data_IF_503966693309
#
_entry.id   IF_503966693309
#
_cell.length_a   1.000
_cell.length_b   1.000
_cell.length_c   1.000
_cell.angle_alpha   90.00
_cell.angle_beta   90.00
_cell.angle_gamma   90.00
#
_symmetry.space_group_name_H-M   'P 1'
#
loop_
_entity.id
_entity.type
_entity.pdbx_description
1 polymer ?
#
# COMPACT_ATOMS: atom_id res chain seq x y z
N UNK A 1 -19.91 -16.29 16.94
CA UNK A 1 -19.05 -17.54 17.49
C UNK A 1 -19.42 -18.43 18.52
N UNK A 2 -20.31 -19.07 18.89
CA UNK A 2 -20.92 -20.02 19.80
C UNK A 2 -21.69 -21.40 19.18
N UNK A 3 -21.12 -22.26 18.26
CA UNK A 3 -21.47 -23.17 18.37
C UNK A 3 -20.66 -24.41 17.81
N UNK A 4 -19.80 -25.12 18.51
CA UNK A 4 -19.22 -26.63 17.81
C UNK A 4 -17.50 -25.90 18.28
N UNK A 5 -17.30 -26.50 19.31
CA UNK A 5 -16.30 -27.23 20.00
C UNK A 5 -14.80 -26.71 19.36
N UNK A 6 -14.27 -26.15 18.83
CA UNK A 6 -12.90 -25.26 18.86
C UNK A 6 -12.74 -23.96 18.96
N UNK A 7 -12.53 -23.46 20.46
CA UNK A 7 -11.88 -22.56 21.16
C UNK A 7 -10.62 -21.71 20.10
N UNK A 8 -10.22 -20.63 19.93
CA UNK A 8 -9.53 -20.14 19.20
C UNK A 8 -7.24 -20.92 19.29
N UNK A 9 -7.76 -21.22 20.86
CA UNK A 9 -6.32 -22.34 20.71
C UNK A 9 -6.86 -23.57 19.94
N UNK A 10 -7.69 -24.10 19.69
CA UNK A 10 -8.07 -25.48 18.99
C UNK A 10 -7.94 -25.52 17.59
N UNK A 11 -8.06 -23.48 17.26
CA UNK A 11 -7.70 -23.54 15.43
C UNK A 11 -6.81 -23.36 15.47
N UNK A 12 -5.77 -22.41 16.23
CA UNK A 12 -4.30 -22.38 16.69
C UNK A 12 -3.24 -24.15 16.25
N UNK A 13 -3.68 -24.78 17.36
CA UNK A 13 -3.28 -26.02 16.99
C UNK A 13 -3.48 -27.06 15.93
N UNK A 14 -4.82 -26.87 15.21
CA UNK A 14 -4.93 -27.60 14.41
C UNK A 14 -4.80 -26.94 12.76
N UNK A 15 -4.00 -25.41 12.84
CA UNK A 15 -3.06 -24.77 11.70
C UNK A 15 -1.77 -25.13 11.78
N UNK A 16 -1.49 -25.22 13.34
CA UNK A 16 0.33 -25.46 13.34
C UNK A 16 0.17 -26.74 12.84
N UNK A 17 -0.40 -28.46 13.07
CA UNK A 17 -0.75 -29.35 12.63
C UNK A 17 -0.18 -29.44 11.07
N UNK A 18 -1.08 -28.48 10.53
CA UNK A 18 -1.21 -28.49 9.22
C UNK A 18 0.27 -28.39 8.46
N UNK A 19 0.73 -27.21 9.04
CA UNK A 19 1.83 -26.35 8.65
C UNK A 19 3.28 -27.28 8.79
N UNK A 20 3.00 -29.08 9.71
CA UNK A 20 3.91 -29.65 9.73
C UNK A 20 5.54 -29.64 8.45
N UNK A 21 6.19 -30.17 9.05
CA UNK A 21 6.88 -30.25 7.63
C UNK A 21 7.63 -28.96 6.32
N UNK A 22 6.69 -27.80 6.66
CA UNK A 22 6.40 -26.78 5.56
C UNK A 22 7.95 -25.62 6.56
N UNK A 23 8.68 -25.06 5.25
CA UNK A 23 9.64 -24.08 5.75
C UNK A 23 9.40 -23.02 6.16
N UNK A 24 9.93 -22.11 7.59
CA UNK A 24 10.03 -21.10 7.88
C UNK A 24 9.75 -20.28 6.66
N UNK A 25 11.24 -19.83 6.12
CA UNK A 25 11.38 -19.24 4.48
C UNK A 25 10.42 -19.41 4.19
N UNK A 26 9.35 -20.15 3.53
CA UNK A 26 8.08 -19.93 3.06
C UNK A 26 7.04 -19.18 3.35
N UNK A 27 7.18 -19.61 4.88
CA UNK A 27 5.93 -19.11 5.30
C UNK A 27 6.02 -17.73 5.30
N UNK A 28 7.26 -17.13 5.68
CA UNK A 28 7.71 -15.59 5.70
C UNK A 28 7.39 -15.02 4.07
N UNK A 29 7.86 -15.75 3.27
CA UNK A 29 7.60 -15.58 1.58
C UNK A 29 5.85 -14.56 1.24
N UNK A 30 4.98 -16.01 2.20
CA UNK A 30 3.99 -16.29 2.01
C UNK A 30 3.03 -15.08 2.89
N UNK A 31 3.51 -14.46 4.19
CA UNK A 31 3.44 -13.47 4.55
C UNK A 31 3.77 -12.08 4.01
N UNK A 32 4.49 -11.98 3.00
CA UNK A 32 4.91 -10.67 1.91
C UNK A 32 4.10 -10.37 1.35
N UNK A 33 3.82 -11.62 0.43
CA UNK A 33 2.92 -11.94 -0.86
C UNK A 33 1.56 -11.14 -0.19
N UNK A 34 1.14 -12.02 1.26
CA UNK A 34 0.06 -11.63 1.68
C UNK A 34 -0.38 -10.15 1.96
N UNK A 35 0.70 -9.28 2.51
CA UNK A 35 1.28 -7.93 3.15
C UNK A 35 0.44 -7.13 2.19
N UNK A 36 1.62 -7.28 0.52
CA UNK A 36 1.84 -6.50 -0.54
C UNK A 36 0.70 -6.53 -1.01
N UNK A 37 -0.28 -7.91 -1.46
CA UNK A 37 -1.80 -8.02 -1.85
C UNK A 37 -2.64 -7.46 -1.27
N UNK A 38 -2.62 -7.51 0.21
CA UNK A 38 -4.10 -7.58 0.77
C UNK A 38 -4.21 -6.84 2.06
N UNK A 39 -3.14 -6.37 2.82
CA UNK A 39 -2.85 -5.66 3.65
C UNK A 39 -2.85 -4.28 3.93
N UNK A 40 -1.15 -4.04 2.97
CA UNK A 40 -1.01 -2.96 2.98
C UNK A 40 -1.78 -1.35 2.75
N UNK A 41 -2.93 -1.71 1.70
CA UNK A 41 -3.63 -0.67 1.21
C UNK A 41 -5.06 -0.15 2.38
N UNK A 42 -4.66 -1.46 3.55
CA UNK A 42 -6.29 -1.45 4.46
C UNK A 42 -5.73 -0.77 5.71
N UNK A 43 -4.47 -0.57 5.80
CA UNK A 43 -3.54 0.07 7.05
C UNK A 43 -4.67 1.86 6.39
N UNK A 44 -5.04 2.36 7.92
CA UNK A 44 -5.77 3.52 7.98
C UNK A 44 -4.26 4.56 7.94
N UNK A 45 -4.46 5.68 7.36
CA UNK A 45 -3.91 6.73 7.26
C UNK A 45 -3.78 7.49 8.37
N UNK A 46 -4.78 7.69 9.69
CA UNK A 46 -5.17 7.63 10.57
C UNK A 46 -4.37 7.49 12.07
N UNK A 47 -4.46 5.67 11.51
CA UNK A 47 -3.28 5.14 12.16
C UNK A 47 -1.91 5.00 12.13
N UNK A 48 -1.21 5.51 10.71
CA UNK A 48 -0.07 5.77 10.95
C UNK A 48 -0.26 6.94 11.47
N UNK A 49 -0.72 8.18 11.23
CA UNK A 49 -0.72 9.53 12.01
C UNK A 49 -0.56 9.31 13.58
N UNK A 50 -1.21 8.16 14.39
CA UNK A 50 -1.21 8.07 15.55
C UNK A 50 0.45 7.41 16.18
N UNK A 51 0.67 6.53 15.25
CA UNK A 51 2.03 5.72 15.47
C UNK A 51 2.49 6.92 15.36
N UNK A 52 2.65 7.74 14.51
CA UNK A 52 4.22 9.16 14.05
C UNK A 52 4.10 9.70 15.14
N UNK A 53 2.82 10.06 16.05
CA UNK A 53 2.33 11.10 17.25
C UNK A 53 2.70 10.61 18.93
N UNK A 54 2.71 8.94 18.83
CA UNK A 54 2.98 8.21 20.11
C UNK A 54 4.68 8.60 19.54
N UNK A 55 5.21 7.97 18.36
CA UNK A 55 6.48 8.30 18.28
C UNK A 55 7.33 9.21 18.56
N UNK A 56 6.63 10.46 17.88
CA UNK A 56 7.14 11.86 18.69
C UNK A 56 7.16 12.21 20.22
N UNK A 57 6.31 11.73 20.77
CA UNK A 57 6.15 11.30 22.03
C UNK A 57 7.13 10.34 23.22
N UNK A 58 8.10 10.07 22.21
CA UNK A 58 9.04 9.08 22.86
C UNK A 58 8.47 7.67 23.32
N UNK A 59 6.93 7.34 23.06
CA UNK A 59 6.55 6.15 23.75
C UNK A 59 7.04 4.79 23.39
N UNK A 60 7.10 3.95 23.88
CA UNK A 60 7.54 2.79 23.29
C UNK A 60 6.13 2.12 22.59
N UNK A 61 6.12 1.57 21.05
CA UNK A 61 4.91 1.30 20.36
C UNK A 61 4.83 -0.26 20.35
N UNK A 62 4.38 -1.53 20.34
CA UNK A 62 4.04 -2.40 20.01
C UNK A 62 2.95 -2.97 19.48
N UNK A 63 3.08 -3.72 18.50
CA UNK A 63 1.83 -4.65 17.71
C UNK A 63 1.47 -5.50 18.81
N UNK A 64 0.05 -6.28 19.22
CA UNK A 64 -0.17 -7.10 20.18
C UNK A 64 -0.98 -7.80 19.07
N UNK A 65 -1.22 -8.96 19.02
CA UNK A 65 -2.00 -9.67 17.80
C UNK A 65 -2.00 -11.27 18.17
N UNK A 66 -3.08 -11.45 17.70
CA UNK A 66 -3.30 -13.45 17.91
C UNK A 66 -3.10 -14.20 16.34
N UNK A 67 -2.28 -12.92 15.80
CA UNK A 67 -1.25 -14.00 14.45
C UNK A 67 -0.26 -14.27 14.75
N UNK A 68 0.41 -14.85 13.86
CA UNK A 68 1.63 -15.34 13.66
C UNK A 68 2.69 -14.32 13.23
N UNK A 69 3.77 -14.26 13.72
CA UNK A 69 4.89 -13.35 13.37
C UNK A 69 4.93 -13.29 12.12
N UNK A 70 5.19 -14.46 11.12
CA UNK A 70 4.93 -14.19 9.79
C UNK A 70 4.06 -13.30 8.62
N UNK A 71 2.79 -12.99 9.73
CA UNK A 71 1.50 -12.55 8.68
C UNK A 71 1.95 -10.91 9.93
N UNK A 72 2.25 -10.75 10.35
CA UNK A 72 2.72 -9.52 11.50
C UNK A 72 3.83 -8.57 11.04
N UNK A 73 4.93 -9.23 10.94
CA UNK A 73 6.00 -8.76 10.64
C UNK A 73 6.58 -7.78 9.59
N UNK A 74 5.95 -7.99 8.32
CA UNK A 74 5.53 -6.85 7.27
C UNK A 74 5.07 -5.70 7.39
N UNK A 75 3.94 -6.09 7.96
CA UNK A 75 3.11 -4.86 8.66
C UNK A 75 3.88 -3.95 9.74
N UNK A 76 4.74 -4.53 10.51
CA UNK A 76 5.57 -3.82 11.71
C UNK A 76 6.33 -3.27 11.02
N UNK A 77 7.16 -3.75 10.12
CA UNK A 77 8.24 -2.96 9.05
C UNK A 77 7.85 -2.12 8.55
N UNK A 78 6.66 -2.43 8.18
CA UNK A 78 5.92 -0.92 7.42
C UNK A 78 5.87 0.26 8.10
N UNK A 79 5.19 -0.08 9.09
CA UNK A 79 4.97 1.07 10.31
C UNK A 79 6.77 1.79 11.31
N UNK A 80 7.11 0.74 10.86
CA UNK A 80 9.00 1.13 12.06
C UNK A 80 8.47 0.61 13.54
N UNK A 81 7.92 -0.43 13.79
CA UNK A 81 7.69 -0.51 14.89
C UNK A 81 8.32 -2.27 15.55
N UNK A 82 9.47 -1.99 15.83
CA UNK A 82 9.86 -2.97 16.79
C UNK A 82 9.79 -4.17 17.39
N UNK A 83 8.89 -3.72 18.18
CA UNK A 83 8.39 -4.81 19.43
C UNK A 83 6.72 -5.27 18.79
N UNK A 84 7.04 -6.79 18.56
CA UNK A 84 5.85 -7.31 17.90
C UNK A 84 5.15 -8.29 18.98
N UNK A 85 4.08 -8.59 19.72
CA UNK A 85 4.06 -10.02 20.74
C UNK A 85 2.96 -10.75 19.87
N UNK A 86 3.45 -11.37 19.53
CA UNK A 86 2.17 -12.41 18.81
C UNK A 86 2.17 -13.97 18.86
N UNK A 87 1.10 -14.73 18.65
CA UNK A 87 1.64 -16.24 18.71
C UNK A 87 2.57 -16.86 17.36
N UNK A 88 3.14 -17.81 18.77
CA UNK A 88 4.49 -18.42 17.65
C UNK A 88 3.97 -19.95 17.59
N UNK A 89 4.41 -20.54 16.20
CA UNK A 89 4.46 -21.82 15.85
C UNK A 89 6.05 -22.53 16.49
N UNK A 90 6.00 -23.63 17.05
CA UNK A 90 7.39 -24.10 16.84
C UNK A 90 7.90 -24.49 15.92
N UNK A 91 9.25 -23.76 15.92
CA UNK A 91 10.57 -24.16 14.89
C UNK A 91 11.21 -25.01 14.99
N UNK A 92 11.74 -25.95 14.39
CA UNK A 92 13.12 -26.69 14.25
C UNK A 92 13.63 -26.96 13.02
N UNK A 93 15.10 -26.89 13.06
CA UNK A 93 16.04 -26.90 12.10
C UNK A 93 15.39 -26.22 10.26
N UNK A 94 14.87 -24.81 11.31
CA UNK A 94 14.02 -24.43 9.63
C UNK A 94 12.70 -24.46 8.78
N UNK A 95 12.06 -25.69 9.67
CA UNK A 95 10.85 -26.50 9.34
C UNK A 95 9.63 -26.30 10.91
N UNK A 96 8.48 -26.26 10.58
CA UNK A 96 7.50 -26.21 11.78
C UNK A 96 7.09 -27.50 11.92
N UNK A 97 7.09 -27.44 13.51
CA UNK A 97 7.21 -29.08 13.99
C UNK A 97 5.98 -29.40 14.16
N UNK A 98 4.54 -28.77 14.05
CA UNK A 98 3.51 -28.84 14.01
C UNK A 98 3.02 -28.58 15.67
N UNK A 99 3.64 -27.67 16.52
CA UNK A 99 3.30 -27.33 17.67
C UNK A 99 3.16 -26.29 17.15
N UNK A 100 2.70 -25.73 19.02
CA UNK A 100 1.99 -24.29 19.14
C UNK A 100 3.38 -23.91 20.65
N UNK A 101 3.98 -22.24 20.55
CA UNK A 101 4.24 -21.85 21.44
C UNK A 101 3.40 -21.38 22.60
N UNK A 102 3.26 -22.05 23.50
CA UNK A 102 2.17 -21.16 24.88
C UNK A 102 2.97 -20.24 25.78
N UNK A 103 2.12 -19.35 26.07
CA UNK A 103 1.00 -19.25 26.02
C UNK A 103 0.77 -18.67 24.54
N UNK A 104 -0.72 -18.60 23.82
CA UNK A 104 -0.72 -17.87 22.62
C UNK A 104 -1.07 -16.71 23.29
N UNK A 105 -0.98 -15.68 22.41
CA UNK A 105 -1.28 -14.16 22.31
C UNK A 105 -2.86 -13.83 21.75
N UNK A 106 -3.94 -14.52 22.96
CA UNK A 106 -5.52 -14.24 22.59
C UNK A 106 -5.89 -14.32 24.21
N UNK A 107 -6.29 -13.23 24.59
CA UNK A 107 -7.32 -13.30 25.59
C UNK A 107 -6.01 -12.50 26.72
N UNK A 108 -6.00 -13.84 27.97
CA UNK A 108 -5.60 -13.48 29.18
C UNK A 108 -3.85 -14.13 28.72
N UNK A 109 -3.45 -14.23 27.44
CA UNK A 109 -2.34 -14.40 26.89
C UNK A 109 -1.44 -13.04 26.44
N UNK A 110 -2.54 -11.86 26.06
CA UNK A 110 -2.28 -10.49 25.24
C UNK A 110 -1.56 -9.88 26.20
N UNK A 111 -2.32 -9.79 27.51
CA UNK A 111 -2.16 -9.53 28.79
C UNK A 111 -1.02 -10.12 29.43
N UNK A 112 -0.39 -11.37 29.71
CA UNK A 112 0.90 -11.87 29.80
C UNK A 112 2.17 -10.90 28.94
N UNK A 113 1.70 -11.48 27.60
CA UNK A 113 3.12 -11.23 26.78
C UNK A 113 3.56 -9.16 27.10
N UNK A 114 2.26 -8.69 27.14
CA UNK A 114 2.19 -6.72 27.73
C UNK A 114 2.79 -6.65 28.41
N UNK A 115 2.51 -7.50 29.87
CA UNK A 115 3.16 -7.67 30.96
C UNK A 115 4.68 -7.66 31.12
N UNK A 116 5.16 -8.79 30.79
CA UNK A 116 6.77 -9.15 30.26
C UNK A 116 7.27 -8.05 29.57
N UNK A 117 6.92 -7.19 28.47
CA UNK A 117 7.46 -6.17 27.65
C UNK A 117 7.55 -4.84 28.33
N UNK A 118 6.58 -4.83 29.42
CA UNK A 118 6.73 -3.73 30.34
C UNK A 118 7.50 -4.12 31.42
N UNK A 119 7.79 -4.96 31.87
CA UNK A 119 8.94 -5.62 32.73
C UNK A 119 10.53 -5.35 31.78
N UNK A 120 10.31 -6.02 30.71
CA UNK A 120 11.79 -6.06 30.06
C UNK A 120 11.95 -4.52 30.02
N UNK A 121 11.15 -3.50 29.52
CA UNK A 121 11.67 -2.39 29.15
C UNK A 121 11.26 -0.84 30.21
N UNK A 122 10.83 -1.18 31.53
CA UNK A 122 10.73 -0.32 32.75
C UNK A 122 9.09 0.49 32.41
N UNK A 123 8.33 0.10 31.63
CA UNK A 123 7.33 0.30 31.18
C UNK A 123 6.08 0.38 32.04
N UNK A 124 4.82 1.15 32.07
CA UNK A 124 4.05 1.24 33.13
C UNK A 124 2.58 1.38 32.31
N UNK A 125 2.40 0.14 32.81
CA UNK A 125 0.53 -0.19 31.87
C UNK A 125 -0.27 0.58 31.95
N UNK A 126 -0.76 1.02 33.25
CA UNK A 126 -1.23 2.15 33.70
C UNK A 126 -1.20 3.39 33.40
N UNK A 127 0.11 3.38 32.85
CA UNK A 127 -0.31 5.13 31.38
C UNK A 127 -0.03 4.68 29.83
N UNK A 128 -0.17 3.20 29.70
CA UNK A 128 0.01 2.85 28.63
C UNK A 128 -1.20 2.68 27.93
N UNK A 129 -1.13 3.17 26.34
CA UNK A 129 -2.47 2.70 25.47
C UNK A 129 -2.60 1.89 24.43
N UNK A 130 -3.87 1.52 25.18
CA UNK A 130 -4.22 -0.46 23.79
C UNK A 130 -5.50 0.13 23.25
N UNK A 131 -4.90 -0.07 21.92
CA UNK A 131 -6.11 0.22 20.79
C UNK A 131 -6.51 -1.31 19.97
N UNK A 132 -8.14 -1.48 20.56
CA UNK A 132 -8.21 -2.87 19.51
C UNK A 132 -10.19 -2.28 18.96
N UNK A 133 -10.41 -3.17 18.12
CA UNK A 133 -11.55 -3.17 17.63
C UNK A 133 -12.41 -4.41 18.16
N UNK A 134 -12.10 -5.24 18.71
CA UNK A 134 -12.08 -6.77 19.04
C UNK A 134 -12.42 -7.04 20.54
N UNK A 135 -13.84 -7.34 20.73
CA UNK A 135 -14.07 -7.81 22.42
C UNK A 135 -13.21 -8.64 22.67
N UNK A 136 -12.56 -9.30 22.25
CA UNK A 136 -11.80 -10.43 22.59
C UNK A 136 -10.38 -10.48 23.22
N UNK A 137 -10.14 -8.78 23.30
CA UNK A 137 -9.13 -8.16 23.55
C UNK A 137 -9.55 -7.06 25.08
N UNK A 138 -10.99 -7.24 25.78
CA UNK A 138 -11.17 -6.99 26.83
C UNK A 138 -9.82 -7.01 28.12
N UNK A 139 -9.39 -8.20 28.26
CA UNK A 139 -8.55 -8.42 29.41
C UNK A 139 -7.54 -7.53 29.27
N UNK A 140 -6.85 -7.40 27.88
CA UNK A 140 -6.07 -6.36 27.97
C UNK A 140 -6.46 -4.78 28.24
N UNK A 141 -7.35 -4.26 27.11
CA UNK A 141 -8.07 -3.23 27.38
C UNK A 141 -8.84 -2.78 28.89
N UNK A 142 -9.22 -3.73 29.70
CA UNK A 142 -8.81 -3.53 31.46
C UNK A 142 -7.69 -3.44 32.01
N UNK A 143 -6.46 -3.75 31.48
CA UNK A 143 -4.83 -3.95 31.80
C UNK A 143 -4.78 -2.84 31.93
N UNK A 144 -4.61 -2.47 30.93
CA UNK A 144 -3.76 -0.41 30.67
C UNK A 144 -4.72 0.61 31.72
N UNK A 145 -4.21 1.60 31.06
CA UNK A 145 -4.84 2.74 31.93
C UNK A 145 -5.44 3.68 31.36
N UNK A 146 -5.24 3.62 29.80
CA UNK A 146 -5.62 4.42 28.59
C UNK A 146 -6.51 3.39 27.84
N UNK A 147 -7.16 2.64 27.94
CA UNK A 147 -8.05 1.46 26.80
C UNK A 147 -8.72 2.78 25.75
N UNK A 148 -8.18 2.19 24.40
CA UNK A 148 -8.97 2.63 23.50
C UNK A 148 -9.40 2.19 22.59
N UNK A 149 -11.01 1.55 22.38
CA UNK A 149 -11.82 1.20 21.24
C UNK A 149 -12.10 2.28 20.46
N UNK A 150 -11.02 1.26 18.80
CA UNK A 150 -10.85 2.09 17.50
C UNK A 150 -11.76 0.80 16.96
N UNK A 151 -13.03 1.79 16.35
CA UNK A 151 -13.50 1.20 15.16
C UNK A 151 -14.39 -0.31 15.96
N UNK A 152 -14.88 -0.43 17.45
CA UNK A 152 -15.05 -1.78 17.77
C UNK A 152 -16.52 -2.27 17.29
N UNK A 153 -16.11 -3.67 17.34
CA UNK A 153 -17.63 -4.39 17.23
C UNK A 153 -18.84 -4.17 18.51
N UNK A 154 -19.92 -4.55 18.26
CA UNK A 154 -21.22 -4.46 18.80
C UNK A 154 -20.87 -4.36 20.53
N UNK A 155 -20.28 -5.44 20.46
CA UNK A 155 -19.66 -5.80 21.89
C UNK A 155 -18.85 -5.46 22.95
N UNK A 156 -17.87 -5.04 22.24
CA UNK A 156 -16.71 -3.55 22.51
C UNK A 156 -17.52 -2.58 23.01
N UNK A 157 -18.31 -2.51 21.71
CA UNK A 157 -18.87 -0.83 21.30
C UNK A 157 -19.48 -0.52 23.13
N UNK A 158 -20.72 -1.36 23.06
CA UNK A 158 -21.53 -1.91 24.37
C UNK A 158 -20.81 -1.41 25.72
N UNK A 159 -20.01 -2.24 26.21
CA UNK A 159 -19.03 -2.49 27.02
C UNK A 159 -18.23 -1.20 27.60
N UNK A 160 -17.68 -0.11 26.39
CA UNK A 160 -16.98 0.46 26.21
C UNK A 160 -17.82 1.99 26.87
N UNK A 161 -19.09 1.82 26.07
CA UNK A 161 -19.71 2.65 26.99
C UNK A 161 -20.58 2.36 28.61
N UNK A 162 -20.69 1.84 28.33
CA UNK A 162 -21.25 1.43 30.00
C UNK A 162 -19.87 1.77 31.04
N UNK A 163 -18.71 1.58 30.73
CA UNK A 163 -17.34 1.64 31.26
C UNK A 163 -16.77 3.31 31.13
N UNK A 164 -17.87 3.83 30.19
CA UNK A 164 -16.93 4.90 29.91
C UNK A 164 -15.80 5.46 29.14
N UNK A 165 -15.10 4.60 28.26
CA UNK A 165 -13.89 4.26 27.70
C UNK A 165 -14.75 5.18 26.61
N UNK A 166 -13.29 5.94 26.03
CA UNK A 166 -13.52 6.83 24.62
C UNK A 166 -13.36 6.14 23.39
N UNK A 167 -14.56 6.19 22.52
CA UNK A 167 -14.68 5.43 21.76
C UNK A 167 -14.42 6.17 20.22
N UNK A 168 -13.27 5.71 19.49
CA UNK A 168 -13.16 6.39 18.54
C UNK A 168 -13.23 5.74 17.03
N UNK A 169 -13.05 6.49 16.12
CA UNK A 169 -14.08 5.87 14.75
C UNK A 169 -12.63 6.54 13.77
N UNK A 170 -12.18 5.33 13.04
CA UNK A 170 -11.46 5.89 11.96
C UNK A 170 -12.98 5.69 10.32
N UNK A 171 -12.36 6.20 9.51
CA UNK A 171 -13.11 6.18 8.07
C UNK A 171 -12.66 5.28 7.52
N UNK A 172 -13.19 3.94 7.15
CA UNK A 172 -12.77 3.06 6.01
C UNK A 172 -12.41 4.12 4.93
N UNK A 173 -11.35 3.79 4.16
CA UNK A 173 -11.08 4.05 2.62
C UNK A 173 -12.31 3.54 1.87
N UNK A 174 -13.55 3.98 2.14
CA UNK A 174 -14.48 2.85 2.39
C UNK A 174 -15.04 2.99 0.23
N UNK A 175 -15.89 1.92 0.42
CA UNK A 175 -16.32 1.72 -0.80
C UNK A 175 -16.40 3.19 -1.81
N UNK A 176 -15.87 3.03 -2.69
CA UNK A 176 -15.55 4.77 -3.52
C UNK A 176 -17.06 4.51 -3.82
N UNK A 177 -18.13 6.13 -3.20
CA UNK A 177 -19.35 6.68 -3.53
C UNK A 177 -19.34 6.57 -5.07
N UNK A 178 -20.92 6.26 -5.48
CA UNK A 178 -21.02 6.07 -6.68
C UNK A 178 -21.00 7.71 -7.93
N UNK A 179 -20.53 8.41 -7.09
CA UNK A 179 -20.02 9.67 -7.51
C UNK A 179 -18.33 9.64 -8.00
N UNK A 180 -17.74 9.14 -7.46
CA UNK A 180 -16.04 8.67 -7.12
C UNK A 180 -15.86 7.59 -8.42
N UNK A 181 -16.82 6.63 -9.16
CA UNK A 181 -17.11 5.49 -9.75
C UNK A 181 -17.87 6.70 -11.08
N UNK A 182 -18.49 7.33 -11.23
CA UNK A 182 -18.62 8.25 -12.54
C UNK A 182 -17.19 9.13 -12.30
N UNK A 183 -16.85 9.72 -11.49
CA UNK A 183 -15.45 10.38 -11.96
C UNK A 183 -14.56 9.64 -12.84
N UNK A 184 -14.16 8.60 -11.64
CA UNK A 184 -13.18 7.83 -12.39
C UNK A 184 -13.47 7.20 -13.72
N UNK A 185 -14.70 7.06 -14.77
CA UNK A 185 -15.01 6.47 -16.03
C UNK A 185 -14.56 7.87 -16.68
N UNK A 186 -15.31 9.39 -16.12
CA UNK A 186 -14.57 10.21 -16.97
C UNK A 186 -13.53 10.79 -17.05
N UNK A 187 -12.51 10.81 -16.05
CA UNK A 187 -11.14 10.87 -15.79
C UNK A 187 -10.28 9.90 -16.92
N UNK A 188 -11.01 8.47 -17.21
CA UNK A 188 -10.19 7.46 -17.64
C UNK A 188 -10.63 7.80 -19.40
N UNK A 189 -12.11 8.48 -19.32
CA UNK A 189 -12.34 8.47 -20.72
C UNK A 189 -11.76 9.90 -21.20
N UNK A 190 -11.24 10.53 -20.61
CA UNK A 190 -10.74 11.98 -21.24
C UNK A 190 -9.72 11.43 -21.66
N UNK A 191 -8.75 10.48 -21.27
CA UNK A 191 -7.69 10.05 -22.25
C UNK A 191 -7.76 10.04 -23.80
N UNK A 192 -9.11 9.07 -23.89
CA UNK A 192 -9.23 9.22 -25.61
C UNK A 192 -10.13 10.53 -26.17
N UNK A 193 -10.70 11.08 -24.93
CA UNK A 193 -11.17 12.45 -25.90
C UNK A 193 -10.37 13.81 -25.65
N UNK A 194 -9.00 13.27 -25.42
CA UNK A 194 -7.77 14.53 -25.50
C UNK A 194 -7.16 14.09 -26.91
N UNK A 195 -6.93 12.55 -27.10
CA UNK A 195 -6.64 12.40 -28.16
C UNK A 195 -7.23 12.71 -29.58
N UNK A 196 -8.59 13.01 -29.28
CA UNK A 196 -9.57 13.06 -30.07
C UNK A 196 -9.14 14.72 -30.98
N UNK A 197 -9.61 15.41 -29.25
CA UNK A 197 -9.50 16.71 -29.26
C UNK A 197 -7.95 17.23 -30.07
N UNK A 198 -6.68 16.08 -30.18
CA UNK A 198 -5.60 16.74 -30.78
C UNK A 198 -5.31 16.58 -32.23
N UNK A 199 -6.50 15.59 -33.00
CA UNK A 199 -6.38 15.80 -34.11
C UNK A 199 -6.26 16.71 -34.79
N UNK A 200 -7.48 17.86 -35.16
CA UNK A 200 -7.10 19.04 -35.87
C UNK A 200 -5.58 19.91 -35.60
N UNK A 201 -4.85 19.51 -35.01
CA UNK A 201 -3.28 19.98 -34.53
C UNK A 201 -2.52 19.08 -35.56
N UNK A 202 -2.60 17.60 -35.25
CA UNK A 202 -2.20 17.10 -36.30
C UNK A 202 -2.78 17.11 -37.88
N UNK A 203 -3.55 17.68 -38.38
CA UNK A 203 -4.20 17.81 -39.46
C UNK A 203 -3.31 19.29 -39.95
N UNK A 204 -3.55 20.11 -38.90
CA UNK A 204 -3.00 21.00 -39.70
C UNK A 204 -1.85 21.68 -39.42
N UNK A 205 -0.94 20.60 -38.56
CA UNK A 205 0.60 20.67 -38.60
C UNK A 205 1.28 19.58 -39.14
N UNK A 206 0.67 18.75 -39.33
CA UNK A 206 1.49 17.45 -39.89
C UNK A 206 2.45 16.93 -38.70
N UNK A 207 2.20 17.62 -37.12
CA UNK A 207 3.24 17.15 -36.54
C UNK A 207 2.60 16.65 -35.52
N UNK A 208 2.45 14.99 -35.34
CA UNK A 208 1.96 13.80 -34.82
C UNK A 208 2.62 14.30 -33.19
N UNK A 209 3.96 14.54 -33.26
CA UNK A 209 4.70 15.01 -32.38
C UNK A 209 3.77 16.25 -30.89
N UNK A 210 3.49 17.29 -31.70
CA UNK A 210 2.95 18.66 -30.90
C UNK A 210 1.10 17.89 -30.64
N UNK A 211 0.50 17.02 -31.55
CA UNK A 211 -0.70 16.39 -31.54
C UNK A 211 -0.72 15.81 -29.75
N UNK A 212 0.32 15.27 -30.19
CA UNK A 212 0.39 14.03 -28.19
C UNK A 212 0.57 14.57 -27.12
N UNK A 213 1.47 16.13 -27.59
CA UNK A 213 2.06 16.74 -26.70
C UNK A 213 0.89 17.29 -26.24
N UNK A 214 -0.17 18.09 -26.80
CA UNK A 214 -0.92 18.52 -26.62
C UNK A 214 -2.30 17.59 -25.86
N UNK A 215 -2.59 16.64 -26.65
CA UNK A 215 -3.48 15.56 -25.96
C UNK A 215 -2.70 15.59 -24.15
N UNK A 216 -1.40 14.47 -23.97
CA UNK A 216 -0.95 14.58 -22.68
C UNK A 216 -1.13 15.50 -22.28
N UNK A 217 -0.95 16.71 -21.88
CA UNK A 217 -0.93 17.94 -21.44
C UNK A 217 -2.84 18.24 -21.03
N UNK A 218 -3.65 18.03 -21.86
CA UNK A 218 -4.94 17.66 -21.94
C UNK A 218 -5.51 17.11 -21.08
N UNK A 219 -5.40 15.71 -21.13
CA UNK A 219 -5.77 14.52 -20.41
C UNK A 219 -5.14 15.09 -19.10
N UNK A 220 -4.31 14.93 -18.51
CA UNK A 220 -3.45 15.74 -17.13
C UNK A 220 -4.25 16.47 -16.37
N UNK A 221 -4.67 17.84 -17.18
CA UNK A 221 -5.70 18.48 -16.88
C UNK A 221 -7.02 18.31 -16.55
N UNK A 222 -7.50 17.52 -17.63
CA UNK A 222 -8.96 17.28 -17.48
C UNK A 222 -9.05 16.19 -16.57
N UNK A 223 -8.18 14.77 -16.40
CA UNK A 223 -8.61 14.30 -15.37
C UNK A 223 -7.68 13.79 -13.67
N UNK A 224 -6.83 14.85 -14.17
CA UNK A 224 -6.82 15.46 -11.76
C UNK A 224 -8.20 16.45 -12.08
N UNK A 225 -8.56 17.82 -12.30
CA UNK A 225 -9.87 18.08 -12.41
C UNK A 225 -11.19 17.53 -11.83
N UNK A 226 -11.27 16.31 -12.92
CA UNK A 226 -12.50 15.72 -12.79
C UNK A 226 -12.60 14.38 -11.19
N UNK A 227 -10.72 13.95 -11.31
CA UNK A 227 -11.00 13.81 -9.53
C UNK A 227 -10.79 14.28 -8.28
N UNK A 228 -10.57 15.58 -8.69
CA UNK A 228 -10.49 16.40 -8.07
C UNK A 228 -9.17 16.40 -6.88
N UNK A 229 -8.18 15.88 -7.61
CA UNK A 229 -6.80 15.70 -7.69
C UNK A 229 -6.12 17.09 -7.68
N UNK A 230 -5.85 17.89 -6.44
CA UNK A 230 -4.92 18.75 -5.85
C UNK A 230 -3.65 18.40 -5.93
N UNK A 231 -2.47 19.19 -6.70
CA UNK A 231 -1.01 19.45 -6.49
C UNK A 231 -0.41 20.57 -5.45
N UNK A 232 0.61 20.23 -5.02
CA UNK A 232 0.85 20.56 -4.04
C UNK A 232 2.30 20.60 -4.53
N UNK A 233 2.96 21.58 -5.99
CA UNK A 233 4.52 21.12 -6.49
C UNK A 233 5.44 22.33 -5.80
N UNK A 234 6.68 21.20 -5.23
CA UNK A 234 7.61 21.74 -4.79
C UNK A 234 8.83 22.22 -5.96
N UNK A 235 9.50 22.68 -6.76
CA UNK A 235 10.36 22.66 -7.58
C UNK A 235 10.32 22.66 -9.20
N UNK A 236 8.80 22.86 -9.17
CA UNK A 236 8.36 22.51 -10.56
C UNK A 236 9.43 23.45 -11.50
N UNK A 237 10.21 24.58 -11.30
CA UNK A 237 11.00 24.75 -12.73
C UNK A 237 12.12 23.37 -12.90
N UNK A 238 12.69 22.96 -12.03
CA UNK A 238 13.44 21.53 -12.62
C UNK A 238 12.61 20.30 -13.64
N UNK A 239 11.76 20.55 -13.82
CA UNK A 239 10.59 20.14 -14.83
C UNK A 239 10.74 20.41 -16.13
N UNK A 240 12.02 21.56 -16.37
CA UNK A 240 12.18 22.55 -17.73
C UNK A 240 13.41 22.61 -17.76
N UNK A 241 14.14 23.13 -16.65
CA UNK A 241 15.21 23.65 -17.02
C UNK A 241 16.56 21.91 -17.70
N UNK A 242 16.31 20.61 -17.67
CA UNK A 242 17.10 20.07 -17.95
C UNK A 242 16.42 19.08 -19.01
N UNK A 243 15.97 19.79 -19.99
CA UNK A 243 15.16 18.74 -21.06
C UNK A 243 16.29 18.34 -22.56
N UNK A 244 16.36 17.40 -22.99
CA UNK A 244 16.04 15.50 -22.36
C UNK A 244 16.49 15.49 -21.31
N UNK A 245 15.54 14.36 -20.13
CA UNK A 245 15.88 14.11 -19.03
C UNK A 245 15.36 12.87 -19.16
N UNK A 246 15.44 11.41 -17.69
CA UNK A 246 14.87 10.64 -17.01
C UNK A 246 14.34 11.28 -16.00
N UNK A 247 13.02 11.76 -15.59
CA UNK A 247 11.99 11.49 -14.47
C UNK A 247 11.77 9.93 -13.96
N UNK A 248 13.05 9.97 -12.79
CA UNK A 248 12.32 9.09 -11.65
C UNK A 248 11.31 9.47 -10.94
N UNK A 249 10.63 8.20 -10.31
CA UNK A 249 9.44 8.61 -9.30
C UNK A 249 8.89 7.50 -8.45
N UNK A 250 8.47 7.51 -8.00
CA UNK A 250 7.97 6.09 -6.94
C UNK A 250 6.34 6.03 -6.97
N UNK A 251 6.26 4.63 -7.71
CA UNK A 251 5.06 3.98 -8.38
C UNK A 251 3.77 4.06 -7.20
N UNK A 252 3.31 4.58 -6.58
CA UNK A 252 1.94 4.14 -6.03
C UNK A 252 0.22 4.14 -6.57
N UNK A 253 0.01 4.61 -7.44
CA UNK A 253 -1.12 4.77 -8.02
C UNK A 253 -1.29 4.53 -9.24
N UNK A 254 -2.13 4.13 -10.25
CA UNK A 254 -3.12 4.25 -11.01
C UNK A 254 -3.05 5.73 -11.72
N UNK A 255 -3.13 6.65 -10.45
CA UNK A 255 -3.55 8.06 -10.66
C UNK A 255 -1.89 8.93 -10.92
N UNK A 256 -1.11 8.15 -10.94
CA UNK A 256 0.79 8.51 -11.33
C UNK A 256 0.32 9.28 -12.53
N UNK A 257 0.33 8.31 -13.56
CA UNK A 257 -0.23 8.92 -14.73
C UNK A 257 -0.92 9.79 -14.87
N UNK A 258 -2.14 10.19 -14.77
CA UNK A 258 -2.20 11.52 -14.77
C UNK A 258 -1.86 12.68 -14.07
N UNK A 259 -1.18 12.48 -12.95
CA UNK A 259 -0.38 13.39 -12.10
C UNK A 259 1.34 13.45 -13.59
N UNK A 260 1.95 13.02 -13.70
CA UNK A 260 2.72 13.04 -14.68
C UNK A 260 2.67 13.31 -15.82
N UNK A 261 1.06 13.20 -16.53
CA UNK A 261 0.88 14.13 -17.72
C UNK A 261 0.84 15.51 -17.23
N UNK A 262 -0.12 15.41 -16.27
CA UNK A 262 -0.44 17.29 -15.80
C UNK A 262 1.14 18.16 -15.59
N UNK A 263 2.24 17.15 -15.10
CA UNK A 263 3.51 17.83 -14.59
C UNK A 263 4.42 17.87 -15.98
N UNK A 264 4.72 16.76 -16.63
CA UNK A 264 5.47 17.07 -17.73
C UNK A 264 4.84 17.51 -19.08
N UNK A 265 3.57 17.08 -19.69
CA UNK A 265 2.83 17.69 -20.25
C UNK A 265 3.34 17.28 -21.65
N UNK A 266 4.90 17.68 -22.25
CA UNK A 266 5.42 17.80 -23.35
C UNK A 266 6.59 16.66 -23.60
N UNK A 267 7.18 15.84 -24.71
CA UNK A 267 8.20 15.39 -25.18
C UNK A 267 8.20 14.02 -24.14
N UNK A 268 7.06 13.64 -23.39
CA UNK A 268 7.23 12.81 -22.86
C UNK A 268 7.43 10.82 -23.11
N UNK A 269 8.54 10.34 -23.00
CA UNK A 269 8.16 8.69 -22.93
C UNK A 269 8.35 8.07 -21.53
N UNK A 270 7.34 6.95 -21.62
CA UNK A 270 7.38 6.21 -20.75
C UNK A 270 7.78 4.56 -20.90
N UNK A 271 7.63 3.85 -19.19
CA UNK A 271 8.45 2.39 -19.46
C UNK A 271 6.70 1.82 -18.78
N UNK A 272 6.04 1.25 -19.68
CA UNK A 272 4.95 0.12 -19.03
C UNK A 272 4.87 -1.48 -19.27
N UNK A 273 4.35 -1.83 -18.66
CA UNK A 273 4.14 -3.77 -18.43
C UNK A 273 3.92 -4.10 -20.14
N UNK A 274 4.13 -5.26 -20.59
CA UNK A 274 3.70 -5.92 -21.85
C UNK A 274 1.97 -5.81 -21.73
N UNK A 275 1.58 -6.40 -21.03
CA UNK A 275 0.33 -6.51 -20.83
C UNK A 275 -0.51 -5.72 -21.25
N UNK A 276 -0.20 -4.04 -20.89
CA UNK A 276 -0.93 -3.11 -20.79
C UNK A 276 -1.21 -2.62 -22.43
N UNK A 277 -0.22 -3.46 -23.36
CA UNK A 277 -0.13 -2.57 -24.38
C UNK A 277 -1.49 -3.53 -24.89
N UNK A 278 -1.48 -4.61 -24.53
CA UNK A 278 -3.02 -5.32 -25.30
C UNK A 278 -4.10 -4.84 -24.62
N UNK A 279 -4.16 -4.22 -23.79
CA UNK A 279 -5.75 -2.93 -23.84
C UNK A 279 -6.22 -2.54 -24.92
N UNK A 280 -7.18 -2.15 -25.41
CA UNK A 280 -7.69 -2.03 -26.35
C UNK A 280 -7.51 -0.84 -26.66
N UNK A 281 -7.29 -0.04 -27.39
CA UNK A 281 -7.40 2.00 -27.55
C UNK A 281 -6.04 2.49 -26.70
N UNK A 282 -6.27 2.15 -25.31
CA UNK A 282 -5.66 2.63 -24.28
C UNK A 282 -3.78 2.00 -24.97
N UNK A 283 -3.21 0.97 -24.78
CA UNK A 283 -2.21 0.54 -25.24
C UNK A 283 -1.90 0.94 -26.98
N UNK A 284 -2.81 1.13 -27.67
CA UNK A 284 -2.34 1.82 -28.59
C UNK A 284 -2.23 3.70 -28.85
N UNK A 285 -2.79 3.89 -27.67
CA UNK A 285 -2.66 5.58 -27.15
C UNK A 285 -0.90 5.89 -26.35
N UNK A 286 -0.97 4.89 -26.01
CA UNK A 286 0.68 4.70 -25.04
C UNK A 286 1.00 4.93 -25.81
N UNK A 287 1.51 3.56 -26.79
CA UNK A 287 2.70 3.34 -27.91
C UNK A 287 3.07 4.71 -28.96
N UNK A 288 1.51 5.28 -29.26
CA UNK A 288 1.68 6.58 -29.87
C UNK A 288 2.58 7.60 -29.00
N UNK A 289 2.46 7.45 -27.84
CA UNK A 289 2.84 8.31 -27.05
C UNK A 289 4.15 8.20 -26.50
N UNK A 290 5.10 7.29 -27.54
CA UNK A 290 6.27 6.72 -26.90
C UNK A 290 6.67 5.79 -25.89
N UNK A 291 5.53 5.20 -25.19
CA UNK A 291 5.67 4.51 -24.25
C UNK A 291 5.97 3.15 -24.61
N UNK A 292 7.27 2.27 -24.06
CA UNK A 292 7.92 1.07 -24.16
C UNK A 292 7.54 -0.17 -23.51
N UNK A 293 7.01 -0.76 -24.40
CA UNK A 293 6.42 -2.32 -23.04
C UNK A 293 7.64 -3.27 -22.87
N UNK A 294 7.76 -3.42 -21.89
CA UNK A 294 8.62 -4.78 -21.04
C UNK A 294 7.94 -5.54 -20.31
N UNK A 295 8.71 -6.82 -20.82
CA UNK A 295 8.60 -7.90 -20.36
C UNK A 295 9.29 -7.94 -19.02
N UNK A 296 8.97 -8.09 -17.59
CA UNK A 296 9.58 -7.85 -16.38
C UNK A 296 9.83 -9.36 -16.32
N UNK A 297 9.53 -10.66 -16.69
CA UNK A 297 10.02 -11.94 -16.32
C UNK A 297 11.23 -12.48 -17.29
N UNK A 298 11.50 -11.11 -17.99
CA UNK A 298 13.16 -11.87 -18.44
C UNK A 298 13.90 -10.13 -18.86
N UNK A 299 14.62 -10.58 -17.89
CA UNK A 299 15.53 -9.50 -17.63
C UNK A 299 16.68 -9.01 -18.87
N UNK A 300 16.70 -10.13 -19.92
CA UNK A 300 18.04 -10.02 -20.73
C UNK A 300 17.05 -8.99 -22.20
N UNK A 301 15.65 -9.35 -22.19
CA UNK A 301 14.35 -8.72 -23.64
C UNK A 301 14.38 -7.67 -22.39
N UNK A 302 14.37 -7.42 -21.10
CA UNK A 302 13.97 -5.76 -20.70
C UNK A 302 14.85 -5.25 -21.46
N UNK A 303 16.63 -5.28 -20.98
CA UNK A 303 17.67 -4.64 -21.32
C UNK A 303 17.08 -4.07 -22.93
N UNK A 304 17.02 -5.47 -23.71
CA UNK A 304 16.96 -4.92 -25.14
C UNK A 304 16.07 -3.75 -25.65
N UNK A 305 15.24 -4.07 -24.81
CA UNK A 305 13.54 -3.25 -24.78
C UNK A 305 13.72 -2.37 -24.74
N UNK A 306 14.68 -1.26 -24.02
CA UNK A 306 15.02 -0.40 -23.56
C UNK A 306 16.07 0.32 -24.62
N UNK A 307 16.56 -0.07 -25.05
CA UNK A 307 17.40 0.75 -26.23
C UNK A 307 16.47 2.02 -27.05
N UNK A 308 15.09 1.79 -27.56
CA UNK A 308 14.28 2.71 -28.56
C UNK A 308 14.53 3.73 -27.16
N UNK A 309 14.19 3.61 -25.95
CA UNK A 309 13.91 4.43 -25.23
C UNK A 309 15.35 5.56 -25.04
N UNK A 310 16.65 4.65 -25.38
CA UNK A 310 18.02 5.25 -25.45
C UNK A 310 18.17 6.40 -26.72
N UNK A 311 17.23 5.83 -27.93
CA UNK A 311 17.27 6.98 -29.08
C UNK A 311 15.84 7.72 -28.66
N UNK A 312 15.23 7.67 -27.88
CA UNK A 312 14.20 8.71 -27.92
C UNK A 312 14.85 10.15 -27.23
N UNK A 313 15.62 9.67 -26.21
CA UNK A 313 16.07 10.59 -25.85
C UNK A 313 17.21 10.99 -26.58
N UNK A 314 18.40 10.46 -27.03
CA UNK A 314 19.16 11.05 -27.60
C UNK A 314 18.98 11.65 -29.12
N UNK A 315 18.28 11.22 -29.78
CA UNK A 315 17.55 11.51 -31.35
C UNK A 315 16.44 12.51 -31.19
N UNK A 316 15.28 12.19 -30.70
CA UNK A 316 14.12 12.35 -30.53
C UNK A 316 13.91 13.61 -29.86
N UNK A 317 15.16 13.88 -28.73
CA UNK A 317 14.76 14.46 -27.53
C UNK A 317 13.19 14.56 -26.85
N UNK A 318 13.03 13.17 -26.41
CA UNK A 318 12.06 13.33 -25.56
C UNK A 318 12.67 12.38 -24.19
N UNK A 319 12.19 13.31 -23.03
CA UNK A 319 12.59 12.86 -21.46
C UNK A 319 11.63 11.30 -21.56
N UNK A 320 12.31 10.58 -20.11
CA UNK A 320 11.72 9.24 -19.77
C UNK A 320 11.08 9.40 -18.71
N UNK A 321 10.08 8.70 -18.41
CA UNK A 321 9.51 8.69 -17.47
C UNK A 321 9.70 7.21 -16.99
N UNK A 322 10.45 7.07 -15.50
CA UNK A 322 10.43 5.43 -15.20
C UNK A 322 10.61 5.47 -13.83
N UNK A 323 9.80 4.37 -13.03
CA UNK A 323 9.35 3.58 -11.90
C UNK A 323 10.84 2.75 -11.65
N UNK A 324 11.54 2.92 -10.39
CA UNK A 324 12.59 2.03 -10.54
C UNK A 324 12.16 0.43 -9.78
N UNK A 325 10.98 1.21 -9.10
CA UNK A 325 10.35 -0.55 -8.45
C UNK A 325 9.79 -1.36 -9.55
N UNK A 326 9.72 -0.63 -10.76
CA UNK A 326 9.42 -2.08 -11.65
C UNK A 326 7.39 -2.39 -11.36
N UNK A 327 7.12 -2.03 -10.07
CA UNK A 327 5.86 -2.13 -9.48
C UNK A 327 5.65 -0.99 -8.44
N UNK A 328 4.07 -1.21 -8.22
CA UNK A 328 3.23 -0.04 -7.47
C UNK A 328 3.44 -0.40 -5.96
N UNK A 329 4.89 0.45 -5.05
CA UNK A 329 4.73 0.40 -3.79
C UNK A 329 3.50 0.64 -3.02
N UNK A 330 2.84 0.01 -2.14
CA UNK A 330 1.46 0.25 -1.51
C UNK A 330 1.76 0.92 0.02
N UNK A 331 3.06 0.85 0.02
CA UNK A 331 3.50 1.93 1.48
C UNK A 331 4.28 2.63 0.71
N UNK A 332 4.31 3.86 2.32
CA UNK A 332 4.81 5.04 1.76
C UNK A 332 6.66 4.88 1.59
N UNK A 333 6.53 3.68 2.03
CA UNK A 333 8.78 3.54 2.04
C UNK A 333 8.80 2.97 0.40
N UNK A 334 9.91 3.43 0.23
CA UNK A 334 10.52 2.83 -1.48
C UNK A 334 10.85 1.50 -0.90
N UNK A 335 10.41 0.48 -1.96
CA UNK A 335 10.13 -0.99 -2.03
C UNK A 335 12.04 -1.44 -2.41
#
# INVERSE_FOLDING_TARGET
YSTGSMGFSGLMTGAAKFMKGVTEESYFEFGEELYEKYIARKVYPEARALIEAHRAKGHTIAIVSSATIYQIEPTARDLDIEHVLCSQYEVENGEFTGNIIRPLCFGEGKVIAAENLAADYGLNLDQSYFYSDSYDDIELLERVGKPRPLNPNTKLRETARERGWPLEKYESRGQGKPVDYIRTIYATGSLIGSAIASLPIWALTGSQREAMNFSTGLFGDIATALTGCELEVTGEENLWTSRPCIFVFNHQSKADVMILAKLIRRDMGGVAKKEVRDTPVIGKLMELAGTVFIDRANAGSAIKAMAPLIDAVKNDGKSIVIAPEGTRTLSPKLG
#
